data_IF_410896700427
#
_entry.id   IF_410896700427
#
_cell.length_a   1.000
_cell.length_b   1.000
_cell.length_c   1.000
_cell.angle_alpha   90.00
_cell.angle_beta   90.00
_cell.angle_gamma   90.00
#
_symmetry.space_group_name_H-M   'P 1'
#
loop_
_entity.id
_entity.type
_entity.pdbx_description
1 polymer ?
#
# COMPACT_ATOMS: atom_id res chain seq x y z
N UNK A 1 33.89 -47.39 44.43
CA UNK A 1 34.94 -46.57 43.82
C UNK A 1 35.83 -45.76 44.94
N UNK A 2 35.17 -45.43 45.74
CA UNK A 2 35.87 -44.51 47.16
C UNK A 2 36.73 -45.45 47.91
N UNK A 3 36.25 -46.93 48.40
CA UNK A 3 36.80 -48.00 49.50
C UNK A 3 37.83 -48.42 48.63
N UNK A 4 37.68 -48.23 47.09
CA UNK A 4 38.86 -48.80 46.35
C UNK A 4 39.94 -47.61 46.48
N UNK A 5 39.86 -46.58 46.24
CA UNK A 5 40.56 -45.21 46.05
C UNK A 5 41.35 -45.34 47.15
N UNK A 6 40.54 -45.54 48.43
CA UNK A 6 41.01 -45.89 49.75
C UNK A 6 42.01 -46.64 50.11
N UNK A 7 41.49 -47.91 49.67
CA UNK A 7 42.26 -49.05 49.87
C UNK A 7 43.58 -49.31 48.73
N UNK A 8 43.53 -48.71 47.92
CA UNK A 8 44.95 -48.18 47.14
C UNK A 8 45.97 -47.63 48.00
N UNK A 9 45.60 -46.30 48.35
CA UNK A 9 45.95 -45.25 48.97
C UNK A 9 46.57 -45.99 50.71
N UNK A 10 46.20 -46.92 51.22
CA UNK A 10 47.26 -47.97 52.40
C UNK A 10 47.83 -48.90 51.92
N UNK A 11 49.44 -48.46 51.80
CA UNK A 11 50.30 -49.43 51.81
C UNK A 11 50.33 -50.08 52.66
N UNK A 12 49.78 -51.32 52.44
CA UNK A 12 50.01 -51.94 53.65
C UNK A 12 49.41 -53.67 53.77
N UNK A 13 48.51 -54.04 53.37
CA UNK A 13 47.46 -54.49 53.43
C UNK A 13 46.32 -54.83 53.04
N UNK A 14 46.04 -56.27 51.66
CA UNK A 14 45.41 -56.43 50.78
C UNK A 14 45.57 -55.94 49.70
N UNK A 15 45.34 -57.11 48.35
CA UNK A 15 45.52 -56.41 47.00
C UNK A 15 44.04 -55.75 46.84
N UNK A 16 43.59 -54.51 46.45
CA UNK A 16 42.04 -53.85 46.56
C UNK A 16 41.75 -54.52 45.23
N UNK A 17 40.55 -54.96 45.79
CA UNK A 17 39.51 -55.20 44.57
C UNK A 17 39.12 -54.11 43.77
N UNK A 18 39.17 -53.98 42.18
CA UNK A 18 38.82 -53.40 41.75
C UNK A 18 37.14 -53.09 41.44
N UNK A 19 36.82 -51.75 41.69
CA UNK A 19 35.11 -51.59 41.94
C UNK A 19 34.20 -52.28 40.72
N UNK A 20 33.31 -52.53 40.81
CA UNK A 20 32.06 -53.15 39.42
C UNK A 20 31.99 -51.60 39.11
N UNK A 21 32.00 -51.73 37.57
CA UNK A 21 31.52 -50.34 36.84
C UNK A 21 30.92 -51.09 35.96
N UNK A 22 29.22 -50.85 35.86
CA UNK A 22 28.44 -50.94 34.99
C UNK A 22 28.92 -51.01 33.42
N UNK A 23 30.12 -51.02 33.27
CA UNK A 23 30.11 -50.99 31.42
C UNK A 23 31.73 -51.45 31.17
N UNK A 24 32.27 -52.29 32.37
CA UNK A 24 33.42 -53.21 32.34
C UNK A 24 33.32 -54.80 31.81
N UNK A 25 33.68 -55.27 30.85
CA UNK A 25 34.06 -56.11 30.38
C UNK A 25 32.65 -57.58 30.67
N UNK A 26 31.64 -57.33 30.73
CA UNK A 26 30.81 -58.07 30.80
C UNK A 26 30.01 -58.62 30.10
N UNK A 27 28.93 -60.25 29.76
CA UNK A 27 28.85 -61.13 28.56
C UNK A 27 27.47 -60.79 29.17
N UNK A 28 26.32 -60.02 28.19
CA UNK A 28 25.41 -59.52 27.96
C UNK A 28 24.48 -58.76 28.95
N UNK A 29 23.68 -58.11 29.22
CA UNK A 29 22.55 -57.43 30.18
C UNK A 29 21.04 -58.38 29.52
N UNK A 30 20.61 -58.89 30.22
CA UNK A 30 18.84 -59.14 30.12
C UNK A 30 19.52 -59.00 31.99
N UNK A 31 18.34 -57.44 31.40
CA UNK A 31 17.85 -57.38 32.75
C UNK A 31 17.44 -57.89 34.25
N UNK A 32 18.55 -57.60 35.06
CA UNK A 32 18.66 -58.44 36.66
C UNK A 32 17.63 -59.57 36.61
N UNK A 33 18.60 -60.67 36.44
CA UNK A 33 18.00 -62.04 37.12
C UNK A 33 19.23 -61.99 38.16
N UNK A 34 18.92 -62.59 39.53
CA UNK A 34 19.56 -62.48 40.47
C UNK A 34 20.81 -64.50 40.05
N UNK A 35 19.96 -65.06 39.63
CA UNK A 35 19.92 -66.56 39.60
C UNK A 35 21.46 -66.78 38.53
N UNK A 36 22.11 -66.02 37.86
CA UNK A 36 22.69 -66.19 36.48
C UNK A 36 24.52 -65.54 36.75
N UNK A 37 25.45 -65.98 37.75
CA UNK A 37 26.33 -65.71 37.95
C UNK A 37 27.00 -64.77 36.76
N UNK A 38 27.44 -63.18 36.95
CA UNK A 38 28.47 -62.39 36.08
C UNK A 38 29.40 -63.43 35.26
N UNK A 39 29.18 -63.66 34.01
CA UNK A 39 30.42 -64.24 33.45
C UNK A 39 31.80 -63.39 32.39
N UNK A 40 32.65 -63.45 33.00
CA UNK A 40 33.50 -62.45 32.98
C UNK A 40 33.90 -62.94 31.59
N UNK A 41 34.53 -61.86 30.07
CA UNK A 41 35.26 -62.87 29.27
C UNK A 41 36.68 -63.03 29.42
N UNK A 42 37.03 -64.66 28.81
CA UNK A 42 37.98 -65.17 28.98
C UNK A 42 39.15 -64.56 28.11
N UNK A 43 40.15 -64.36 28.78
CA UNK A 43 41.44 -63.52 27.49
C UNK A 43 41.11 -64.38 25.83
N UNK A 44 41.25 -65.62 26.11
CA UNK A 44 40.50 -66.10 24.34
C UNK A 44 39.28 -65.69 24.04
N UNK A 45 38.63 -65.28 24.62
CA UNK A 45 37.11 -64.74 24.19
C UNK A 45 37.40 -63.02 23.45
N UNK A 46 38.16 -62.98 24.23
CA UNK A 46 37.97 -61.49 23.99
C UNK A 46 39.28 -61.24 22.65
N UNK A 47 40.21 -61.88 22.73
CA UNK A 47 41.17 -61.82 21.38
C UNK A 47 39.38 -62.36 20.46
N UNK A 48 38.94 -63.02 20.61
CA UNK A 48 38.19 -63.86 19.54
C UNK A 48 37.39 -62.56 18.76
N UNK A 49 36.68 -61.97 20.06
CA UNK A 49 35.92 -60.73 19.58
C UNK A 49 36.34 -59.89 18.98
N UNK A 50 37.54 -59.59 19.43
CA UNK A 50 38.46 -58.52 18.90
C UNK A 50 38.81 -58.64 17.53
N UNK A 51 39.63 -59.65 17.25
CA UNK A 51 39.59 -60.12 15.99
C UNK A 51 38.44 -60.60 14.97
N UNK A 52 36.99 -60.61 15.41
CA UNK A 52 35.47 -60.81 14.86
C UNK A 52 34.97 -59.24 14.49
N UNK A 53 35.94 -58.51 15.33
CA UNK A 53 34.74 -56.98 15.08
C UNK A 53 36.00 -56.21 14.16
N UNK A 54 37.44 -56.26 14.46
CA UNK A 54 38.26 -55.74 13.32
C UNK A 54 37.90 -56.17 11.93
N UNK A 55 37.92 -57.57 11.56
CA UNK A 55 37.44 -57.83 10.81
C UNK A 55 36.41 -57.34 9.82
N UNK A 56 35.30 -57.52 10.45
CA UNK A 56 33.70 -56.70 10.16
C UNK A 56 34.13 -55.64 9.88
N UNK A 57 34.69 -54.67 10.62
CA UNK A 57 35.06 -53.33 10.58
C UNK A 57 35.88 -53.07 9.04
N UNK A 58 36.74 -53.54 9.03
CA UNK A 58 37.90 -53.98 8.01
C UNK A 58 36.86 -54.42 6.36
N UNK A 59 35.75 -54.84 6.42
CA UNK A 59 35.09 -55.47 5.73
C UNK A 59 33.67 -54.29 5.42
N UNK A 60 33.46 -53.52 6.71
CA UNK A 60 32.58 -52.43 6.42
C UNK A 60 33.44 -51.08 5.75
N UNK A 61 34.46 -51.08 6.02
CA UNK A 61 35.56 -49.86 5.04
C UNK A 61 36.04 -50.25 3.58
N UNK A 62 35.73 -51.71 3.10
CA UNK A 62 36.32 -52.34 1.80
C UNK A 62 34.38 -52.11 1.08
N UNK A 63 33.87 -52.60 1.97
CA UNK A 63 32.37 -51.99 0.87
C UNK A 63 31.94 -50.80 0.83
N UNK A 64 32.57 -49.93 1.33
CA UNK A 64 32.16 -48.47 1.29
C UNK A 64 31.49 -47.67 0.03
N UNK A 65 30.28 -46.93 -0.02
CA UNK A 65 30.09 -46.23 -1.47
C UNK A 65 30.33 -44.83 -0.38
N UNK A 66 31.20 -44.16 -0.89
CA UNK A 66 31.99 -43.19 -0.75
C UNK A 66 30.38 -41.75 0.08
N UNK A 67 29.12 -41.73 -0.19
CA UNK A 67 28.34 -41.11 -0.12
C UNK A 67 27.80 -40.58 0.59
N UNK A 68 27.73 -41.61 2.00
CA UNK A 68 26.82 -41.17 3.44
C UNK A 68 26.91 -41.40 4.58
N UNK A 69 28.62 -41.26 4.72
CA UNK A 69 29.19 -41.27 6.81
C UNK A 69 30.16 -40.03 6.34
N UNK A 70 29.96 -39.50 7.93
CA UNK A 70 30.35 -38.28 8.73
C UNK A 70 31.87 -38.95 8.74
N UNK A 71 32.91 -38.04 8.21
CA UNK A 71 34.08 -37.74 8.62
C UNK A 71 34.54 -39.07 10.28
N UNK A 72 33.76 -38.53 11.38
CA UNK A 72 33.73 -38.93 12.81
C UNK A 72 33.67 -40.64 12.37
N UNK A 73 32.54 -40.76 11.33
CA UNK A 73 32.05 -42.57 11.47
C UNK A 73 33.19 -43.47 11.00
N UNK A 74 33.60 -42.58 9.77
CA UNK A 74 35.17 -43.35 8.98
C UNK A 74 36.32 -43.47 9.35
N UNK A 75 36.55 -42.32 10.58
CA UNK A 75 37.67 -42.82 11.36
C UNK A 75 37.26 -43.71 12.75
N UNK A 76 36.38 -43.78 13.53
CA UNK A 76 35.96 -44.72 14.27
C UNK A 76 35.64 -45.92 13.91
N UNK A 77 35.34 -46.32 12.42
CA UNK A 77 35.87 -47.70 11.99
C UNK A 77 37.42 -48.00 11.18
N UNK A 78 37.78 -47.19 11.25
CA UNK A 78 39.30 -47.57 11.22
C UNK A 78 39.85 -47.33 12.10
N UNK A 79 39.16 -46.98 12.95
CA UNK A 79 40.41 -47.21 14.74
C UNK A 79 39.36 -48.66 14.78
N UNK A 80 38.44 -48.82 15.32
CA UNK A 80 37.78 -50.30 15.20
C UNK A 80 38.76 -51.74 14.54
N UNK A 81 38.71 -50.99 12.94
CA UNK A 81 39.62 -52.18 12.50
C UNK A 81 40.99 -52.54 12.82
N UNK A 82 41.79 -51.75 13.45
CA UNK A 82 42.65 -51.55 14.25
C UNK A 82 42.81 -52.02 15.49
N UNK A 83 41.95 -52.70 16.33
CA UNK A 83 41.34 -53.18 18.07
C UNK A 83 42.44 -54.02 18.23
N UNK A 84 42.42 -55.10 16.91
CA UNK A 84 43.48 -55.99 17.02
C UNK A 84 44.79 -55.74 17.57
N UNK A 85 45.49 -55.16 17.58
CA UNK A 85 46.68 -54.24 17.90
C UNK A 85 46.93 -54.17 19.44
N UNK A 86 45.92 -53.75 20.29
CA UNK A 86 45.51 -53.56 21.45
C UNK A 86 44.87 -54.35 22.37
N UNK A 87 44.58 -55.67 21.91
CA UNK A 87 44.05 -56.13 22.70
C UNK A 87 44.53 -58.22 22.62
N UNK A 88 45.65 -58.51 21.70
CA UNK A 88 46.22 -59.48 21.91
C UNK A 88 47.87 -59.40 22.89
N UNK A 89 48.26 -60.30 23.13
CA UNK A 89 49.08 -60.38 24.22
C UNK A 89 50.18 -60.40 23.77
N UNK A 90 50.32 -59.20 22.99
CA UNK A 90 51.64 -58.56 22.39
C UNK A 90 52.15 -57.28 22.64
N UNK A 91 51.91 -56.85 24.03
CA UNK A 91 52.81 -56.13 25.23
C UNK A 91 54.02 -56.34 24.94
N UNK A 92 54.93 -54.96 25.02
CA UNK A 92 56.25 -55.04 24.96
C UNK A 92 56.89 -55.55 26.00
N UNK A 93 56.58 -55.90 27.54
CA UNK A 93 56.61 -56.55 28.42
C UNK A 93 56.87 -58.10 28.10
N UNK A 94 55.46 -58.56 27.46
CA UNK A 94 55.63 -59.90 27.39
C UNK A 94 56.86 -60.22 26.22
N UNK A 95 56.94 -59.34 25.21
CA UNK A 95 57.83 -59.81 23.88
C UNK A 95 59.47 -59.98 24.61
N UNK A 96 59.33 -59.15 25.76
CA UNK A 96 60.94 -58.49 26.45
C UNK A 96 60.95 -60.27 27.29
N UNK A 97 60.04 -60.55 28.13
CA UNK A 97 59.90 -61.74 28.97
C UNK A 97 60.03 -63.02 27.94
N UNK A 98 59.79 -63.34 26.67
CA UNK A 98 59.74 -64.55 25.63
C UNK A 98 60.91 -64.48 25.24
N UNK A 99 61.79 -63.33 25.11
CA UNK A 99 63.23 -62.64 24.54
C UNK A 99 64.16 -63.30 25.66
N UNK A 100 63.51 -63.06 27.17
CA UNK A 100 64.49 -63.63 28.31
C UNK A 100 64.34 -65.05 28.55
N UNK A 101 63.34 -65.58 28.18
CA UNK A 101 63.28 -67.36 28.40
C UNK A 101 64.06 -67.85 27.51
N UNK A 102 63.97 -67.73 26.75
CA UNK A 102 64.83 -67.96 25.03
C UNK A 102 66.32 -67.80 25.47
N UNK A 103 67.39 -66.67 25.63
CA UNK A 103 68.31 -66.96 26.24
C UNK A 103 68.59 -67.68 27.22
N UNK A 104 67.67 -67.89 28.63
CA UNK A 104 67.46 -68.70 29.86
C UNK A 104 67.69 -70.31 28.73
N UNK A 105 67.49 -70.54 28.17
CA UNK A 105 67.69 -71.95 27.34
C UNK A 105 68.82 -72.25 26.46
N UNK A 106 69.56 -71.44 25.66
CA UNK A 106 70.41 -71.53 25.07
C UNK A 106 71.55 -71.44 25.70
N UNK A 107 71.87 -70.81 27.63
CA UNK A 107 72.61 -70.88 27.95
C UNK A 107 72.86 -72.13 28.95
N UNK A 108 71.38 -72.82 28.97
CA UNK A 108 71.85 -74.15 29.54
C UNK A 108 71.88 -75.02 28.64
N UNK A 109 71.65 -74.98 26.99
CA UNK A 109 71.97 -75.90 26.25
C UNK A 109 73.59 -75.61 26.37
N UNK A 110 74.31 -74.72 26.54
CA UNK A 110 75.90 -74.74 26.45
C UNK A 110 76.69 -75.30 27.35
N UNK A 111 76.05 -75.10 28.90
CA UNK A 111 76.77 -75.91 29.83
C UNK A 111 76.68 -77.68 29.33
N UNK A 112 74.95 -78.23 28.99
CA UNK A 112 75.31 -79.05 29.38
C UNK A 112 75.87 -79.79 28.02
N UNK A 113 76.67 -79.27 26.78
CA UNK A 113 77.35 -79.53 25.81
C UNK A 113 78.96 -79.61 26.80
N UNK A 114 79.73 -78.18 27.41
CA UNK A 114 80.59 -78.18 27.62
C UNK A 114 80.93 -79.48 28.85
N UNK A 115 80.18 -79.68 29.57
CA UNK A 115 80.37 -81.08 30.90
C UNK A 115 80.36 -82.63 29.88
N UNK A 116 79.98 -82.26 28.93
CA UNK A 116 79.71 -83.84 27.69
C UNK A 116 81.27 -83.79 27.34
N UNK A 117 82.02 -82.45 26.68
CA UNK A 117 83.32 -82.59 26.70
C UNK A 117 84.56 -83.08 27.60
N UNK A 118 84.52 -82.37 28.65
CA UNK A 118 85.28 -82.82 29.90
C UNK A 118 85.49 -84.37 29.79
N UNK A 119 84.08 -85.33 30.35
CA UNK A 119 83.93 -86.24 30.40
C UNK A 119 84.82 -87.61 29.49
N UNK A 120 84.44 -86.98 28.11
CA UNK A 120 85.41 -87.96 27.56
C UNK A 120 86.86 -87.57 27.69
N UNK A 121 87.43 -86.19 27.56
CA UNK A 121 89.02 -86.30 27.98
C UNK A 121 89.39 -87.34 29.02
N UNK A 122 88.90 -87.23 30.19
CA UNK A 122 89.06 -88.22 31.11
C UNK A 122 89.18 -89.37 30.92
N UNK A 123 88.66 -90.48 30.08
CA UNK A 123 88.49 -91.44 29.82
C UNK A 123 89.77 -92.05 28.97
N UNK A 124 89.94 -91.03 27.76
CA UNK A 124 91.13 -91.13 27.30
C UNK A 124 92.82 -91.47 28.33
N UNK A 125 92.26 -90.73 29.09
CA UNK A 125 93.62 -90.72 29.64
C UNK A 125 93.85 -92.55 30.33
N UNK A 126 93.07 -92.62 31.13
CA UNK A 126 93.75 -94.03 31.49
C UNK A 126 93.49 -95.17 31.02
N UNK A 127 93.14 -95.08 29.60
CA UNK A 127 93.38 -96.13 28.35
C UNK A 127 94.60 -96.22 28.15
N UNK A 128 95.79 -94.83 28.24
CA UNK A 128 96.95 -95.02 27.83
C UNK A 128 97.85 -95.66 28.86
N UNK A 129 97.73 -95.80 30.30
CA UNK A 129 98.86 -95.58 31.28
C UNK A 129 98.75 -97.47 30.99
N UNK A 130 97.61 -97.99 30.71
CA UNK A 130 97.87 -99.90 30.66
C UNK A 130 98.31 -100.36 30.30
N UNK A 131 98.73 -99.87 29.02
CA UNK A 131 99.29 -100.57 27.66
C UNK A 131 100.59 -100.56 28.06
N UNK A 132 101.49 -99.57 28.74
CA UNK A 132 103.17 -99.67 28.65
C UNK A 132 103.52 -100.62 29.62
N UNK A 133 102.60 -101.19 30.88
CA UNK A 133 102.90 -102.01 31.73
C UNK A 133 103.08 -103.75 31.12
N UNK A 134 102.25 -103.85 30.18
CA UNK A 134 102.46 -104.75 29.41
C UNK A 134 103.36 -105.85 28.27
N UNK A 135 104.23 -104.93 27.72
CA UNK A 135 105.47 -104.99 27.10
C UNK A 135 106.56 -105.22 27.58
N UNK A 136 106.55 -104.58 28.58
CA UNK A 136 108.23 -104.76 29.32
C UNK A 136 108.08 -106.23 30.12
N UNK A 137 107.05 -106.99 30.35
CA UNK A 137 106.91 -108.54 31.10
C UNK A 137 107.27 -109.30 29.85
N UNK A 138 107.38 -109.14 28.84
CA UNK A 138 107.37 -109.91 27.78
C UNK A 138 109.00 -110.02 26.98
N UNK A 139 109.46 -109.50 27.06
CA UNK A 139 110.76 -109.68 26.74
C UNK A 139 112.02 -109.96 27.22
N UNK A 140 112.03 -110.32 28.75
CA UNK A 140 113.06 -110.83 29.60
C UNK A 140 112.85 -112.50 30.27
N UNK A 141 112.31 -112.79 29.48
CA UNK A 141 111.53 -114.65 29.87
C UNK A 141 113.01 -115.06 28.97
N UNK A 142 113.75 -116.10 28.97
CA UNK A 142 114.27 -117.33 28.89
C UNK A 142 115.20 -117.51 28.04
N UNK A 143 116.31 -116.48 27.91
CA UNK A 143 117.32 -116.40 27.12
C UNK A 143 118.95 -116.76 27.85
N UNK A 144 119.58 -117.22 27.32
CA UNK A 144 121.09 -117.65 27.76
C UNK A 144 121.92 -116.47 27.76
N UNK A 145 122.91 -116.57 28.47
CA UNK A 145 124.09 -115.38 28.35
C UNK A 145 125.08 -115.21 27.09
N UNK A 146 125.23 -116.27 26.12
CA UNK A 146 125.82 -115.70 25.30
C UNK A 146 125.18 -114.91 24.14
N UNK A 147 123.48 -115.03 24.09
CA UNK A 147 122.55 -114.68 23.53
C UNK A 147 122.46 -113.02 24.07
N UNK A 148 122.40 -112.66 25.01
CA UNK A 148 122.10 -111.46 25.92
C UNK A 148 123.39 -110.62 25.80
N UNK A 149 124.55 -110.80 25.58
CA UNK A 149 125.84 -110.57 24.20
C UNK A 149 125.54 -109.97 23.18
N UNK A 150 124.97 -111.09 22.40
CA UNK A 150 124.60 -110.38 20.98
C UNK A 150 123.51 -109.75 21.00
N UNK A 151 122.72 -109.95 22.15
CA UNK A 151 121.63 -108.64 22.27
C UNK A 151 121.82 -107.47 22.45
N UNK A 152 122.94 -107.33 23.33
CA UNK A 152 123.55 -106.03 23.73
C UNK A 152 123.92 -105.15 22.97
N UNK A 153 125.43 -106.20 21.95
CA UNK A 153 126.25 -105.49 20.93
C UNK A 153 124.89 -104.73 19.80
N UNK A 154 124.11 -105.40 19.46
CA UNK A 154 122.67 -105.53 18.32
C UNK A 154 122.09 -104.17 19.32
N UNK A 155 121.77 -104.12 20.53
CA UNK A 155 121.15 -102.76 21.11
C UNK A 155 122.27 -101.82 21.52
N UNK A 156 123.64 -101.80 21.61
CA UNK A 156 124.34 -100.37 21.42
C UNK A 156 124.53 -99.55 19.84
N UNK A 157 124.36 -101.12 18.85
CA UNK A 157 124.61 -99.88 17.41
C UNK A 157 122.94 -99.88 17.02
N UNK A 158 121.64 -100.21 17.63
CA UNK A 158 120.89 -99.35 17.99
C UNK A 158 120.86 -98.09 18.31
N UNK A 159 121.73 -98.22 19.26
CA UNK A 159 121.31 -97.01 20.76
C UNK A 159 122.37 -96.01 19.60
N UNK A 160 123.40 -96.46 19.24
CA UNK A 160 124.30 -95.35 18.33
C UNK A 160 123.77 -94.53 17.36
N UNK A 161 122.86 -95.72 16.94
CA UNK A 161 122.08 -94.87 15.46
C UNK A 161 120.85 -94.08 15.95
N UNK A 162 120.13 -94.63 17.33
CA UNK A 162 119.15 -93.91 18.04
C UNK A 162 120.07 -92.45 18.24
N UNK A 163 121.15 -92.28 19.06
CA UNK A 163 121.65 -91.28 20.04
C UNK A 163 122.02 -90.42 18.32
N UNK A 164 122.30 -90.55 17.33
CA UNK A 164 122.85 -90.16 16.25
C UNK A 164 121.65 -89.07 15.60
N UNK A 165 120.01 -89.89 15.21
CA UNK A 165 119.49 -89.63 14.94
C UNK A 165 118.53 -88.58 16.20
N UNK A 166 118.87 -89.01 17.34
CA UNK A 166 118.58 -87.89 18.32
C UNK A 166 118.98 -86.44 18.67
N UNK A 167 120.32 -86.20 17.99
CA UNK A 167 121.29 -84.94 18.03
C UNK A 167 120.77 -84.25 16.60
N UNK A 168 120.35 -85.35 15.35
CA UNK A 168 119.70 -84.43 14.12
C UNK A 168 118.59 -83.78 14.28
N UNK A 169 118.01 -84.55 15.33
CA UNK A 169 116.17 -84.28 15.32
C UNK A 169 116.30 -83.16 16.43
N UNK A 170 117.48 -83.47 17.57
CA UNK A 170 117.84 -81.62 18.32
C UNK A 170 118.01 -80.59 17.46
N UNK A 171 118.84 -80.84 16.93
CA UNK A 171 119.35 -79.62 15.41
C UNK A 171 118.43 -79.23 14.96
N UNK A 172 117.45 -79.78 14.27
CA UNK A 172 116.34 -79.62 13.87
C UNK A 172 114.97 -78.68 14.31
N UNK A 173 114.87 -79.48 15.75
CA UNK A 173 114.01 -78.79 16.16
C UNK A 173 114.89 -77.39 17.08
N UNK A 174 115.89 -77.22 16.84
CA UNK A 174 116.40 -75.99 17.89
C UNK A 174 116.26 -74.77 16.47
N UNK A 175 116.65 -75.33 15.40
CA UNK A 175 116.40 -74.48 14.21
C UNK A 175 114.76 -73.98 13.90
N UNK A 176 114.00 -74.56 14.00
CA UNK A 176 112.96 -74.70 13.92
C UNK A 176 112.13 -74.02 15.15
N UNK A 177 112.88 -74.30 16.11
CA UNK A 177 112.22 -73.35 17.43
C UNK A 177 112.26 -71.57 17.01
N UNK A 178 113.78 -71.52 16.24
CA UNK A 178 113.98 -70.17 16.13
C UNK A 178 113.46 -69.68 15.06
N UNK A 179 113.45 -70.44 14.07
CA UNK A 179 112.76 -70.29 13.28
C UNK A 179 110.72 -69.69 13.57
N UNK A 180 110.47 -70.35 14.43
CA UNK A 180 109.05 -70.18 15.35
C UNK A 180 109.05 -69.03 15.84
N UNK A 181 109.99 -68.55 16.44
CA UNK A 181 110.63 -67.27 17.60
C UNK A 181 110.18 -66.38 16.53
N UNK A 182 111.34 -66.54 15.49
CA UNK A 182 111.51 -65.15 14.43
C UNK A 182 109.73 -64.93 13.46
N UNK A 183 109.21 -65.88 13.54
CA UNK A 183 107.92 -65.72 12.63
C UNK A 183 106.90 -64.95 13.78
N UNK A 184 107.16 -65.59 14.87
CA UNK A 184 105.90 -65.13 16.00
C UNK A 184 106.45 -63.47 16.30
N UNK A 185 107.74 -63.55 16.37
CA UNK A 185 108.30 -61.82 16.92
C UNK A 185 107.38 -60.94 15.07
N UNK A 186 107.49 -61.35 14.45
CA UNK A 186 106.81 -60.96 13.12
C UNK A 186 105.84 -60.75 12.90
N UNK A 187 104.80 -61.30 13.47
CA UNK A 187 103.50 -61.02 13.31
C UNK A 187 102.99 -60.74 14.51
N UNK A 188 103.67 -60.64 15.71
CA UNK A 188 103.11 -59.71 16.59
C UNK A 188 103.72 -57.84 16.68
N UNK A 189 104.69 -57.53 15.61
CA UNK A 189 104.67 -56.94 15.09
C UNK A 189 103.58 -56.35 14.00
N UNK A 190 103.00 -57.35 13.31
CA UNK A 190 102.24 -56.77 12.12
C UNK A 190 101.10 -56.76 13.23
N UNK A 191 100.75 -57.51 13.69
CA UNK A 191 99.37 -57.46 14.95
C UNK A 191 99.58 -55.72 15.41
N UNK A 192 100.54 -55.53 15.89
CA UNK A 192 100.58 -53.77 16.20
C UNK A 192 100.70 -53.18 15.27
N UNK A 193 101.34 -53.26 14.15
CA UNK A 193 101.03 -51.95 13.17
C UNK A 193 99.65 -52.21 12.57
N UNK A 194 99.19 -53.69 12.41
CA UNK A 194 97.16 -53.33 12.50
C UNK A 194 96.64 -52.62 13.53
N UNK A 195 97.00 -52.99 14.50
CA UNK A 195 96.17 -52.40 15.55
C UNK A 195 96.23 -50.76 15.76
N UNK A 196 97.50 -50.49 15.73
CA UNK A 196 97.64 -48.95 15.20
C UNK A 196 96.91 -48.75 14.46
N UNK A 197 96.50 -49.15 12.75
CA UNK A 197 96.09 -48.73 11.50
C UNK A 197 94.68 -48.41 12.26
N UNK A 198 94.47 -49.55 12.63
CA UNK A 198 92.74 -49.75 13.42
C UNK A 198 92.76 -48.98 14.52
N UNK A 199 92.95 -48.34 15.52
CA UNK A 199 92.85 -47.33 16.43
C UNK A 199 93.10 -46.41 15.35
N UNK A 200 94.15 -45.81 14.39
CA UNK A 200 93.78 -44.46 14.20
C UNK A 200 92.45 -44.42 12.66
N UNK A 201 92.60 -45.21 12.28
CA UNK A 201 91.30 -45.45 11.36
C UNK A 201 89.76 -45.01 12.41
N UNK A 202 89.67 -45.58 13.86
CA UNK A 202 88.56 -45.55 14.39
C UNK A 202 88.78 -44.08 14.90
N UNK A 203 89.71 -43.67 15.51
CA UNK A 203 89.61 -42.03 15.59
C UNK A 203 89.38 -41.34 15.15
N UNK A 204 89.79 -41.51 13.82
CA UNK A 204 89.39 -40.24 12.68
C UNK A 204 87.95 -40.54 12.55
N UNK A 205 87.41 -42.04 12.45
CA UNK A 205 85.90 -42.04 11.73
C UNK A 205 85.28 -41.11 13.27
N UNK A 206 85.63 -41.74 14.50
CA UNK A 206 85.07 -41.14 15.20
C UNK A 206 84.85 -39.51 15.76
N UNK A 207 86.07 -38.68 15.25
CA UNK A 207 85.75 -37.32 15.07
C UNK A 207 85.46 -36.92 14.04
N UNK A 208 85.01 -37.40 12.93
CA UNK A 208 84.18 -37.31 12.07
C UNK A 208 83.01 -37.57 11.85
N UNK A 209 82.47 -38.41 12.43
CA UNK A 209 80.86 -39.21 13.22
C UNK A 209 80.62 -37.87 14.39
N UNK A 210 81.41 -37.51 15.31
CA UNK A 210 81.32 -36.14 16.37
C UNK A 210 80.95 -34.90 15.28
N UNK A 211 81.62 -34.94 14.36
CA UNK A 211 81.67 -33.35 13.38
C UNK A 211 80.37 -33.61 12.66
N UNK A 212 79.74 -34.42 12.14
CA UNK A 212 78.76 -34.54 11.60
C UNK A 212 77.76 -34.98 12.41
N UNK A 213 77.29 -35.39 14.14
CA UNK A 213 76.54 -35.06 14.86
C UNK A 213 75.93 -33.74 15.41
N UNK A 214 77.03 -32.91 15.33
CA UNK A 214 77.05 -31.58 15.83
C UNK A 214 76.72 -30.83 14.88
N UNK A 215 76.79 -31.02 13.49
CA UNK A 215 76.46 -30.30 11.85
C UNK A 215 74.84 -30.32 12.43
N UNK A 216 74.40 -32.00 12.05
CA UNK A 216 72.97 -32.14 12.49
C UNK A 216 72.57 -31.89 13.60
N UNK A 217 73.08 -32.03 14.59
CA UNK A 217 72.72 -31.09 15.95
C UNK A 217 71.81 -29.77 15.46
N UNK A 218 72.75 -28.83 15.23
CA UNK A 218 72.60 -27.11 14.69
C UNK A 218 71.30 -27.14 13.94
N UNK A 219 71.67 -27.78 12.74
CA UNK A 219 70.46 -27.96 11.67
C UNK A 219 69.47 -28.17 12.21
N UNK A 220 69.16 -29.52 13.11
CA UNK A 220 67.73 -29.87 14.40
C UNK A 220 67.77 -28.60 15.00
N UNK A 221 67.93 -28.14 15.55
CA UNK A 221 68.07 -26.76 16.46
C UNK A 221 67.33 -25.50 15.68
N UNK A 222 68.57 -25.21 14.34
CA UNK A 222 67.68 -24.04 13.15
C UNK A 222 66.25 -24.79 13.05
N UNK A 223 65.92 -25.58 12.49
CA UNK A 223 64.92 -26.27 11.75
C UNK A 223 63.93 -25.86 13.09
N UNK A 224 63.78 -26.61 14.10
CA UNK A 224 63.02 -26.21 15.08
C UNK A 224 62.88 -24.83 15.85
N UNK A 225 63.64 -23.93 15.84
CA UNK A 225 63.29 -22.52 16.01
C UNK A 225 62.33 -22.12 14.61
N UNK A 226 62.93 -22.41 13.52
CA UNK A 226 62.39 -22.13 12.63
C UNK A 226 60.60 -22.77 12.09
N UNK A 227 60.49 -23.70 12.42
CA UNK A 227 59.33 -23.98 12.87
C UNK A 227 58.46 -23.70 14.04
N UNK A 228 59.21 -23.23 15.15
CA UNK A 228 58.37 -22.38 16.06
C UNK A 228 57.67 -21.10 15.31
N UNK A 229 58.68 -20.43 14.92
CA UNK A 229 57.92 -19.06 14.14
C UNK A 229 57.21 -19.11 12.88
N UNK A 230 57.26 -20.33 12.25
CA UNK A 230 56.06 -20.70 11.60
C UNK A 230 54.94 -20.89 12.30
N UNK A 231 54.79 -21.71 13.15
CA UNK A 231 53.83 -21.71 13.87
C UNK A 231 53.14 -20.78 14.78
N UNK A 232 53.87 -19.97 15.08
CA UNK A 232 53.34 -18.51 15.72
C UNK A 232 53.37 -17.75 14.63
N UNK A 233 53.04 -17.32 13.55
CA UNK A 233 52.83 -17.35 12.38
C UNK A 233 51.57 -17.48 11.79
N UNK A 234 51.26 -19.03 12.06
CA UNK A 234 50.02 -19.37 11.46
C UNK A 234 49.30 -19.10 12.46
N UNK A 235 49.15 -19.29 13.76
CA UNK A 235 48.53 -18.64 14.79
C UNK A 235 47.95 -17.67 14.75
N UNK A 236 48.43 -16.84 14.32
CA UNK A 236 48.44 -15.39 14.10
C UNK A 236 47.70 -15.06 13.01
N UNK A 237 48.25 -15.65 11.81
CA UNK A 237 47.03 -15.88 10.69
C UNK A 237 45.66 -16.46 11.31
N UNK A 238 45.40 -17.47 11.62
CA UNK A 238 44.36 -17.79 11.69
C UNK A 238 43.46 -16.88 13.18
N UNK A 239 43.96 -15.64 13.90
CA UNK A 239 43.54 -14.80 14.46
C UNK A 239 42.71 -13.66 13.83
N UNK A 240 43.84 -13.86 12.91
CA UNK A 240 43.29 -12.56 11.54
C UNK A 240 41.85 -12.71 11.17
N UNK A 241 41.85 -14.45 10.34
CA UNK A 241 41.01 -14.97 9.35
C UNK A 241 39.61 -14.61 10.33
N UNK A 242 39.78 -15.14 11.47
CA UNK A 242 38.32 -15.39 12.60
C UNK A 242 37.93 -13.52 12.88
N UNK A 243 38.62 -13.03 13.12
CA UNK A 243 38.57 -11.48 13.15
C UNK A 243 37.72 -11.14 11.85
N UNK A 244 38.41 -11.01 10.67
CA UNK A 244 37.95 -10.83 9.40
C UNK A 244 36.53 -11.40 8.99
N UNK A 245 36.09 -13.10 9.33
CA UNK A 245 35.73 -13.51 9.38
C UNK A 245 34.47 -12.86 10.16
N UNK A 246 34.42 -12.21 11.87
CA UNK A 246 33.65 -11.48 12.12
C UNK A 246 33.08 -10.24 11.40
N UNK A 247 34.00 -9.60 11.02
CA UNK A 247 34.03 -8.14 10.62
C UNK A 247 32.89 -8.92 9.14
N UNK A 248 33.00 -9.51 8.54
CA UNK A 248 32.32 -9.86 7.23
C UNK A 248 30.66 -10.18 7.68
N UNK A 249 30.63 -11.04 8.68
CA UNK A 249 29.35 -11.62 9.28
C UNK A 249 28.30 -10.05 9.53
N UNK A 250 29.20 -9.26 10.43
CA UNK A 250 28.84 -8.16 11.11
C UNK A 250 28.29 -7.29 9.83
N UNK A 251 29.09 -7.14 8.93
CA UNK A 251 28.85 -6.30 7.53
C UNK A 251 27.81 -6.99 6.87
N UNK A 252 27.70 -7.69 6.67
CA UNK A 252 26.46 -8.46 6.02
C UNK A 252 25.20 -8.37 6.59
N UNK A 253 25.19 -8.54 7.98
CA UNK A 253 24.04 -8.04 9.00
C UNK A 253 23.59 -7.03 8.83
N UNK A 254 24.30 -5.63 8.85
CA UNK A 254 24.30 -4.15 8.83
C UNK A 254 23.53 -3.89 6.92
N UNK A 255 24.04 -4.59 6.17
CA UNK A 255 23.78 -4.55 4.38
C UNK A 255 22.05 -4.99 4.71
N UNK A 256 21.96 -6.04 4.87
CA UNK A 256 20.73 -6.65 5.33
C UNK A 256 19.60 -6.07 5.93
N UNK A 257 20.32 -5.11 6.94
CA UNK A 257 19.29 -3.70 7.86
C UNK A 257 19.03 -3.20 7.05
N UNK A 258 19.74 -2.52 6.57
CA UNK A 258 20.23 -1.34 5.23
C UNK A 258 18.86 -1.59 3.85
N UNK A 259 18.88 -2.70 3.63
CA UNK A 259 18.07 -3.38 2.50
C UNK A 259 16.96 -3.41 3.16
N UNK A 260 16.39 -3.79 4.10
CA UNK A 260 15.24 -3.72 4.93
C UNK A 260 14.48 -2.20 5.27
N UNK A 261 15.63 -1.75 5.44
CA UNK A 261 14.81 -0.07 5.28
C UNK A 261 14.99 0.22 4.32
N UNK A 262 15.56 0.53 3.06
CA UNK A 262 15.46 0.72 1.83
C UNK A 262 13.83 0.39 1.45
N UNK A 263 13.80 -1.14 1.65
CA UNK A 263 12.45 -1.81 1.48
C UNK A 263 11.74 -1.21 1.89
N UNK A 264 11.21 -0.56 3.41
CA UNK A 264 9.91 0.02 3.98
C UNK A 264 10.13 1.20 3.56
N UNK A 265 11.03 2.19 2.76
CA UNK A 265 10.87 3.52 2.55
C UNK A 265 10.24 3.81 1.04
N UNK A 266 10.73 2.29 0.76
CA UNK A 266 10.44 2.36 -1.12
C UNK A 266 8.51 2.00 -0.87
N UNK A 267 8.09 1.31 -0.19
CA UNK A 267 6.57 0.57 -0.07
C UNK A 267 6.13 2.16 0.92
N UNK A 268 6.59 2.79 1.53
CA UNK A 268 6.17 3.99 2.44
C UNK A 268 6.15 5.13 1.31
N UNK A 269 6.77 5.35 0.29
CA UNK A 269 6.76 6.50 -1.05
C UNK A 269 6.09 5.93 -2.08
N UNK A 270 5.51 4.93 -2.15
CA UNK A 270 4.81 4.18 -2.92
C UNK A 270 3.35 4.51 -2.50
N UNK A 271 2.67 4.34 -0.89
CA UNK A 271 1.52 4.58 -0.44
C UNK A 271 1.62 6.60 -0.69
N UNK A 272 2.39 6.90 -0.37
CA UNK A 272 2.46 8.32 -0.44
C UNK A 272 2.19 8.90 -2.20
N UNK A 273 2.67 8.08 -2.79
CA UNK A 273 2.82 8.68 -4.28
C UNK A 273 0.75 7.94 -4.81
N UNK A 274 0.09 7.22 -3.92
CA UNK A 274 -1.22 6.76 -4.50
C UNK A 274 -1.97 7.77 -3.43
N UNK A 275 -1.61 8.16 -2.52
CA UNK A 275 -2.47 9.27 -1.66
C UNK A 275 -2.56 10.66 -2.39
N UNK A 276 -1.47 10.95 -3.02
CA UNK A 276 -0.97 12.24 -3.59
C UNK A 276 -1.87 12.23 -5.16
N UNK A 277 -1.78 10.66 -5.44
CA UNK A 277 -3.24 10.65 -7.52
C UNK A 277 -4.14 11.03 -6.51
N UNK A 278 -4.89 10.40 -5.16
CA UNK A 278 -5.72 10.43 -4.95
C UNK A 278 -6.52 11.97 -4.86
N UNK A 279 -5.52 12.68 -4.07
CA UNK A 279 -5.33 14.33 -3.40
C UNK A 279 -5.84 15.18 -4.82
N UNK A 280 -4.93 14.42 -5.99
CA UNK A 280 -4.63 15.45 -7.05
C UNK A 280 -6.27 15.09 -8.09
N UNK A 281 -6.85 13.93 -8.06
CA UNK A 281 -8.50 13.67 -8.42
C UNK A 281 -9.45 14.77 -7.60
N UNK A 282 -9.05 14.53 -6.27
CA UNK A 282 -10.12 15.56 -5.81
C UNK A 282 -10.39 16.58 -5.69
N UNK A 283 -9.23 17.21 -6.09
CA UNK A 283 -8.84 18.84 -6.15
C UNK A 283 -9.86 18.66 -7.74
N UNK A 284 -9.12 18.38 -8.62
CA UNK A 284 -10.00 18.69 -10.60
C UNK A 284 -10.75 18.58 -10.25
N UNK A 285 -12.12 16.95 -9.02
CA UNK A 285 -13.44 17.16 -9.03
C UNK A 285 -13.72 18.89 -8.90
N UNK A 286 -12.90 19.31 -7.54
CA UNK A 286 -13.48 20.63 -6.81
C UNK A 286 -13.10 21.73 -7.59
N UNK A 287 -12.34 21.43 -8.54
CA UNK A 287 -12.42 22.98 -9.73
C UNK A 287 -13.37 22.85 -10.52
N UNK A 288 -13.85 21.41 -10.76
CA UNK A 288 -15.08 21.21 -12.24
C UNK A 288 -16.10 21.43 -11.56
N UNK A 289 -16.37 21.18 -10.32
CA UNK A 289 -17.54 21.60 -8.92
C UNK A 289 -17.25 23.00 -9.00
N UNK A 290 -16.58 23.88 -8.75
CA UNK A 290 -16.53 25.35 -8.69
C UNK A 290 -16.74 26.05 -10.19
N UNK A 291 -16.43 25.64 -11.48
CA UNK A 291 -16.68 25.92 -12.51
C UNK A 291 -17.43 25.97 -12.63
N UNK A 292 -18.89 24.67 -12.61
CA UNK A 292 -20.15 24.48 -12.82
C UNK A 292 -21.00 25.40 -11.84
N UNK A 293 -20.60 25.74 -10.84
CA UNK A 293 -21.00 26.64 -9.47
C UNK A 293 -21.00 27.92 -9.95
N UNK A 294 -19.98 28.98 -10.54
CA UNK A 294 -19.28 29.92 -11.21
C UNK A 294 -20.73 29.98 -12.29
N UNK A 295 -20.80 29.23 -13.04
CA UNK A 295 -21.71 29.02 -14.06
C UNK A 295 -23.48 29.33 -14.20
N UNK A 296 -23.83 28.41 -12.85
CA UNK A 296 -24.95 28.44 -12.33
C UNK A 296 -25.21 30.06 -11.59
N UNK A 297 -24.06 30.56 -10.99
CA UNK A 297 -24.23 32.23 -10.09
C UNK A 297 -24.21 32.89 -11.23
N UNK A 298 -24.31 32.82 -12.11
CA UNK A 298 -24.01 34.16 -13.21
C UNK A 298 -25.25 33.63 -14.42
N UNK A 299 -25.80 32.53 -14.36
CA UNK A 299 -27.04 32.44 -15.00
C UNK A 299 -27.76 32.62 -14.35
N UNK A 300 -28.27 32.78 -12.81
CA UNK A 300 -29.47 33.69 -11.87
C UNK A 300 -28.56 35.23 -11.96
N UNK A 301 -27.38 35.25 -11.78
CA UNK A 301 -26.85 37.04 -11.77
C UNK A 301 -28.03 37.81 -12.98
N UNK A 302 -28.22 36.67 -14.33
CA UNK A 302 -28.48 37.65 -15.39
C UNK A 302 -29.90 37.45 -15.19
N UNK A 303 -30.34 36.34 -14.56
CA UNK A 303 -32.31 36.25 -14.55
C UNK A 303 -32.64 37.23 -13.31
N UNK A 304 -31.77 38.30 -12.70
CA UNK A 304 -31.67 38.85 -11.17
C UNK A 304 -32.05 39.94 -12.34
N UNK A 305 -31.13 40.31 -13.11
CA UNK A 305 -31.02 41.96 -14.10
C UNK A 305 -31.49 41.92 -14.82
N UNK A 306 -32.40 41.03 -15.41
CA UNK A 306 -33.92 40.78 -15.82
C UNK A 306 -34.90 41.19 -15.30
N UNK A 307 -34.95 40.47 -14.28
CA UNK A 307 -36.42 41.00 -13.21
C UNK A 307 -36.06 42.62 -12.51
N UNK A 308 -34.76 42.91 -12.33
CA UNK A 308 -35.13 44.39 -11.81
C UNK A 308 -35.30 45.40 -13.10
N UNK A 309 -35.17 45.12 -14.36
CA UNK A 309 -35.19 45.77 -15.17
C UNK A 309 -36.66 45.59 -15.69
N UNK A 310 -37.54 44.76 -15.43
CA UNK A 310 -38.71 44.74 -15.68
C UNK A 310 -39.64 45.02 -14.03
N UNK A 311 -38.89 45.22 -13.04
CA UNK A 311 -39.46 46.01 -11.66
C UNK A 311 -39.15 47.28 -12.25
N UNK A 312 -38.69 48.08 -12.48
CA UNK A 312 -38.29 48.97 -13.44
C UNK A 312 -39.20 49.47 -14.35
N UNK A 313 -39.86 48.91 -15.48
CA UNK A 313 -40.62 48.80 -16.46
C UNK A 313 -41.82 49.15 -16.25
N UNK A 314 -42.05 48.19 -15.14
CA UNK A 314 -43.50 48.21 -14.40
C UNK A 314 -43.70 49.46 -13.47
N UNK A 315 -42.64 49.94 -12.60
CA UNK A 315 -43.15 50.89 -11.81
C UNK A 315 -43.03 51.82 -12.88
N UNK A 316 -42.44 52.38 -13.73
CA UNK A 316 -42.72 53.54 -14.88
C UNK A 316 -44.26 53.49 -15.39
N UNK A 317 -44.82 52.68 -15.94
CA UNK A 317 -46.03 51.98 -15.98
C UNK A 317 -46.60 52.35 -14.87
N UNK A 318 -47.19 51.72 -13.83
CA UNK A 318 -47.45 52.41 -12.55
C UNK A 318 -47.82 54.15 -12.28
N UNK A 319 -46.39 54.62 -12.51
CA UNK A 319 -46.57 55.69 -12.06
C UNK A 319 -47.31 56.82 -13.35
N UNK A 320 -47.45 56.41 -14.29
CA UNK A 320 -48.11 56.66 -15.64
C UNK A 320 -49.47 56.85 -15.26
N UNK A 321 -49.87 55.26 -15.62
CA UNK A 321 -51.20 54.91 -14.85
C UNK A 321 -51.67 55.54 -13.95
N UNK A 322 -50.76 56.02 -12.70
CA UNK A 322 -51.51 56.80 -11.87
C UNK A 322 -51.98 58.07 -11.83
N UNK A 323 -50.71 58.68 -12.67
CA UNK A 323 -50.77 60.37 -13.47
C UNK A 323 -52.24 60.48 -14.10
N UNK A 324 -52.46 59.66 -15.22
CA UNK A 324 -53.54 58.85 -15.90
C UNK A 324 -54.80 59.18 -15.35
N UNK A 325 -55.13 58.13 -14.17
CA UNK A 325 -55.80 58.11 -12.97
C UNK A 325 -56.46 59.51 -12.31
N UNK A 326 -55.29 60.44 -11.91
CA UNK A 326 -55.86 61.58 -11.31
C UNK A 326 -56.15 62.45 -12.25
N UNK A 327 -55.45 62.42 -13.67
CA UNK A 327 -56.37 63.20 -14.58
C UNK A 327 -57.90 63.23 -15.18
N UNK A 328 -58.24 62.21 -15.06
CA UNK A 328 -59.88 61.63 -15.40
C UNK A 328 -60.49 61.65 -14.02
N UNK A 329 -59.92 61.72 -12.87
CA UNK A 329 -60.52 62.06 -11.31
C UNK A 329 -60.93 63.36 -11.51
N UNK A 330 -59.87 64.36 -12.21
CA UNK A 330 -59.85 66.42 -12.24
C UNK A 330 -61.56 66.05 -12.89
N UNK A 331 -61.41 65.63 -14.30
CA UNK A 331 -62.06 65.66 -15.31
C UNK A 331 -63.93 65.30 -15.20
N UNK A 332 -63.65 64.30 -14.67
CA UNK A 332 -64.51 63.75 -13.36
C UNK A 332 -65.57 64.70 -12.83
N UNK A 333 -64.79 65.29 -11.92
CA UNK A 333 -64.70 66.45 -10.84
C UNK A 333 -65.42 67.96 -11.92
N UNK A 334 -65.18 68.27 -12.60
CA UNK A 334 -65.30 69.51 -13.46
C UNK A 334 -66.38 69.02 -14.05
N UNK A 335 -66.73 67.76 -14.72
CA UNK A 335 -67.70 67.27 -15.51
C UNK A 335 -69.55 67.26 -14.02
N UNK A 336 -69.00 66.56 -13.24
CA UNK A 336 -69.74 66.58 -12.46
C UNK A 336 -70.31 68.50 -12.23
N UNK A 337 -69.97 69.23 -11.78
CA UNK A 337 -70.15 70.59 -11.50
C UNK A 337 -70.76 71.11 -12.39
N UNK A 338 -69.93 71.07 -13.54
CA UNK A 338 -71.00 71.55 -15.07
C UNK A 338 -72.62 71.10 -14.76
N UNK A 339 -72.35 69.56 -14.39
CA UNK A 339 -73.90 68.87 -14.78
C UNK A 339 -74.48 69.55 -13.28
N UNK A 340 -73.93 69.82 -12.07
CA UNK A 340 -74.75 70.82 -11.53
C UNK A 340 -75.46 71.96 -11.48
N UNK A 341 -74.65 72.62 -12.62
CA UNK A 341 -74.90 73.89 -12.96
C UNK A 341 -76.46 73.89 -14.03
N UNK A 342 -76.20 73.08 -15.04
CA UNK A 342 -77.05 73.08 -15.73
C UNK A 342 -78.56 71.98 -15.09
N UNK A 343 -77.89 71.30 -14.31
CA UNK A 343 -79.54 71.00 -13.36
C UNK A 343 -80.14 72.14 -12.63
N UNK A 344 -79.13 72.83 -12.13
CA UNK A 344 -79.62 74.34 -11.77
C UNK A 344 -80.54 75.52 -12.34
N UNK A 345 -79.95 75.26 -13.76
CA UNK A 345 -80.41 76.55 -15.07
C UNK A 345 -81.97 75.86 -15.29
N UNK A 346 -81.92 74.54 -15.23
CA UNK A 346 -82.59 74.00 -16.02
C UNK A 346 -83.92 73.97 -15.20
N UNK A 347 -83.77 73.78 -13.93
CA UNK A 347 -85.00 74.02 -12.73
C UNK A 347 -85.30 75.57 -12.68
N UNK A 348 -84.14 76.70 -12.89
CA UNK A 348 -84.97 77.35 -13.14
C UNK A 348 -85.61 78.27 -14.21
N UNK A 349 -85.08 77.72 -15.09
CA UNK A 349 -85.80 77.67 -16.69
C UNK A 349 -87.48 77.08 -16.40
N UNK A 350 -87.41 75.98 -15.64
CA UNK A 350 -88.88 75.32 -15.45
C UNK A 350 -89.72 76.76 -15.11
N UNK A 351 -89.02 76.99 -13.75
CA UNK A 351 -89.31 78.15 -12.77
C UNK A 351 -89.82 79.56 -13.52
N UNK A 352 -89.43 79.74 -14.81
CA UNK A 352 -90.09 80.51 -15.47
C UNK A 352 -90.94 80.67 -16.55
N UNK A 353 -90.88 78.88 -16.81
CA UNK A 353 -91.51 78.17 -18.14
C UNK A 353 -93.28 78.45 -16.77
N UNK A 354 -92.93 77.88 -15.73
CA UNK A 354 -94.56 77.81 -15.11
C UNK A 354 -94.89 79.08 -14.74
N UNK A 355 -94.15 80.33 -14.52
CA UNK A 355 -94.87 81.32 -14.63
C UNK A 355 -95.45 81.95 -15.31
N UNK A 356 -94.83 81.72 -16.93
CA UNK A 356 -95.10 82.35 -17.56
C UNK A 356 -96.56 81.55 -18.61
N UNK A 357 -96.57 80.20 -17.93
CA UNK A 357 -97.45 79.74 -18.26
C UNK A 357 -98.91 79.90 -17.42
N UNK A 358 -98.65 80.27 -16.25
CA UNK A 358 -99.75 80.90 -15.26
C UNK A 358 -100.28 82.26 -15.94
N UNK A 359 -99.31 83.07 -15.87
CA UNK A 359 -99.88 84.59 -16.55
C UNK A 359 -100.44 84.52 -18.12
N UNK A 360 -99.81 82.82 -18.75
CA UNK A 360 -100.41 82.95 -20.19
C UNK A 360 -102.11 82.69 -19.93
N UNK A 361 -102.21 81.72 -19.02
CA UNK A 361 -103.78 80.75 -18.91
C UNK A 361 -104.78 82.49 -18.59
N UNK A 362 -104.00 83.30 -17.01
CA UNK A 362 -104.71 84.46 -16.92
C UNK A 362 -105.01 85.39 -17.86
N UNK A 363 -103.99 85.78 -18.79
CA UNK A 363 -104.17 86.88 -19.80
C UNK A 363 -105.42 86.23 -20.69
N UNK A 364 -105.49 84.45 -21.35
CA UNK A 364 -106.55 84.09 -21.91
C UNK A 364 -107.89 84.02 -21.11
N UNK A 365 -108.08 84.15 -19.99
CA UNK A 365 -109.64 84.43 -19.08
C UNK A 365 -109.56 86.08 -19.42
N UNK A 366 -108.63 86.66 -18.99
CA UNK A 366 -108.87 87.84 -19.63
C UNK A 366 -109.43 88.20 -20.68
N UNK A 367 -109.01 88.25 -21.65
CA UNK A 367 -109.49 87.65 -23.49
C UNK A 367 -110.49 87.23 -23.24
N UNK A 368 -110.70 86.19 -22.54
CA UNK A 368 -112.54 85.46 -22.51
C UNK A 368 -113.50 86.75 -22.28
N UNK A 369 -112.65 86.84 -21.01
CA UNK A 369 -114.00 87.97 -20.54
C UNK A 369 -114.32 88.73 -21.24
N UNK A 370 -113.35 89.53 -21.86
CA UNK A 370 -113.03 91.01 -23.30
C UNK A 370 -114.13 90.31 -24.10
N UNK A 371 -113.80 89.06 -24.80
CA UNK A 371 -114.88 88.83 -25.76
C UNK A 371 -116.18 88.85 -25.38
N UNK A 372 -116.27 88.58 -24.34
CA UNK A 372 -117.70 88.05 -23.59
C UNK A 372 -118.51 89.60 -23.19
N UNK A 373 -117.66 90.41 -22.92
CA UNK A 373 -118.15 91.96 -23.38
C UNK A 373 -118.45 92.49 -23.84
N UNK A 374 -117.31 92.23 -25.31
CA UNK A 374 -117.70 92.61 -26.51
C UNK A 374 -118.95 91.77 -27.43
N UNK A 375 -119.25 90.48 -27.54
CA UNK A 375 -120.42 89.99 -27.57
C UNK A 375 -121.62 90.87 -26.95
N UNK A 376 -121.28 91.04 -25.59
CA UNK A 376 -122.62 91.81 -25.05
C UNK A 376 -122.57 93.04 -25.78
N UNK A 377 -121.71 93.96 -25.99
CA UNK A 377 -121.88 95.06 -26.56
C UNK A 377 -122.57 95.16 -27.63
N UNK A 378 -121.88 94.07 -28.72
CA UNK A 378 -122.57 94.10 -30.34
C UNK A 378 -124.20 93.28 -30.42
N UNK A 379 -124.67 92.61 -28.68
CA UNK A 379 -125.83 92.38 -29.02
C UNK A 379 -126.93 93.64 -28.60
N UNK A 380 -126.49 94.42 -27.53
CA UNK A 380 -126.65 95.84 -27.12
C UNK A 380 -127.09 96.55 -28.31
N UNK A 381 -126.03 96.95 -29.30
CA UNK A 381 -125.39 97.81 -30.10
C UNK A 381 -126.67 97.26 -31.45
N UNK A 382 -127.13 95.73 -31.81
CA UNK A 382 -127.90 95.31 -32.31
C UNK A 382 -129.38 95.39 -32.25
N UNK A 383 -129.34 95.41 -31.00
CA UNK A 383 -130.72 95.67 -30.14
C UNK A 383 -131.27 96.92 -30.73
N UNK A 384 -130.13 97.66 -30.27
CA UNK A 384 -130.35 99.42 -30.29
C UNK A 384 -130.56 99.60 -32.06
N UNK A 385 -129.91 99.03 -32.57
CA UNK A 385 -130.06 99.52 -34.34
C UNK A 385 -131.12 98.62 -35.13
N UNK A 386 -131.77 97.82 -34.48
CA UNK A 386 -133.06 97.59 -34.83
C UNK A 386 -134.49 98.27 -34.16
N UNK A 387 -134.14 98.66 -33.02
CA UNK A 387 -134.72 99.97 -32.08
C UNK A 387 -134.97 101.28 -32.88
N UNK A 388 -134.07 101.60 -33.23
CA UNK A 388 -133.63 103.22 -34.40
C UNK A 388 -134.43 102.55 -35.60
N UNK A 389 -134.10 101.52 -36.06
CA UNK A 389 -134.53 101.36 -37.55
C UNK A 389 -135.87 100.80 -37.33
N UNK A 390 -136.60 100.72 -36.45
CA UNK A 390 -137.66 100.02 -36.01
C UNK A 390 -138.81 101.74 -35.80
N UNK A 391 -138.16 102.66 -35.11
CA UNK A 391 -138.12 104.12 -35.04
C UNK A 391 -138.29 104.82 -36.17
N UNK A 392 -137.66 104.63 -37.07
CA UNK A 392 -137.12 105.21 -38.51
C UNK A 392 -138.36 104.48 -39.20
N UNK A 393 -138.66 103.29 -39.28
CA UNK A 393 -139.75 103.03 -39.87
C UNK A 393 -141.03 103.19 -39.52
N UNK A 394 -141.58 103.66 -38.15
CA UNK A 394 -142.67 103.85 -37.42
C UNK A 394 -142.87 105.11 -37.95
N UNK A 395 -141.62 106.16 -37.94
CA UNK A 395 -141.71 107.66 -38.34
C UNK A 395 -141.75 107.91 -40.02
N UNK A 396 -141.61 107.22 -40.65
CA UNK A 396 -142.14 107.05 -41.87
C UNK A 396 -143.19 106.28 -42.53
N UNK A 397 -144.03 104.99 -41.75
CA UNK A 397 -145.05 104.95 -41.72
C UNK A 397 -146.10 106.10 -41.24
N UNK A 398 -146.13 106.76 -40.27
CA UNK A 398 -146.50 107.96 -39.47
C UNK A 398 -146.08 108.87 -40.52
N UNK A 399 -145.07 109.21 -41.37
CA UNK A 399 -145.45 109.94 -42.33
C UNK A 399 -146.34 109.98 -43.66
N UNK A 400 -146.10 108.88 -44.12
CA UNK A 400 -146.60 107.80 -45.60
C UNK A 400 -148.34 108.25 -44.88
N UNK A 401 -148.58 107.53 -43.64
CA UNK A 401 -149.88 107.64 -43.08
C UNK A 401 -150.83 109.03 -43.03
N UNK A 402 -150.19 110.13 -43.19
CA UNK A 402 -150.34 111.52 -43.20
C UNK A 402 -150.19 112.02 -44.53
N UNK A 403 -149.31 111.36 -45.55
CA UNK A 403 -149.24 112.09 -46.45
C UNK A 403 -150.48 111.39 -47.28
N UNK A 404 -150.92 109.56 -47.25
CA UNK A 404 -152.01 109.57 -47.92
C UNK A 404 -153.79 110.31 -47.49
N UNK A 405 -153.53 110.88 -46.04
CA UNK A 405 -154.60 111.07 -45.95
C UNK A 405 -154.67 113.17 -46.69
N UNK A 406 -153.42 113.49 -46.23
CA UNK A 406 -153.65 114.89 -47.28
C UNK A 406 -153.93 114.52 -48.71
N UNK A 407 -153.39 113.42 -49.25
CA UNK A 407 -153.85 112.93 -50.59
C UNK A 407 -155.25 112.31 -51.33
N UNK A 408 -156.01 112.06 -49.93
CA UNK A 408 -157.84 111.79 -49.78
C UNK A 408 -158.48 113.12 -50.17
N UNK A 409 -157.97 113.86 -49.26
CA UNK A 409 -158.00 115.36 -49.02
C UNK A 409 -157.81 116.26 -50.09
N UNK A 410 -156.99 115.76 -51.01
CA UNK A 410 -156.62 116.53 -52.68
C UNK A 410 -157.81 116.16 -53.47
N UNK A 411 -157.67 114.57 -53.38
CA UNK A 411 -158.56 113.79 -54.67
C UNK A 411 -159.95 114.45 -54.23
N UNK A 412 -160.60 114.19 -53.00
CA UNK A 412 -161.88 115.15 -52.94
C UNK A 412 -162.43 116.52 -52.82
N UNK A 413 -161.24 117.30 -53.25
CA UNK A 413 -161.68 118.29 -53.69
C UNK A 413 -161.26 118.74 -55.27
N UNK A 414 -160.63 117.85 -56.11
CA UNK A 414 -160.43 117.69 -57.59
C UNK A 414 -161.82 117.66 -57.91
N UNK A 415 -162.61 115.97 -57.21
CA UNK A 415 -163.83 116.44 -58.00
C UNK A 415 -165.32 116.87 -57.43
N UNK A 416 -164.61 117.35 -56.48
CA UNK A 416 -165.97 118.79 -56.34
C UNK A 416 -165.35 120.12 -56.99
N UNK A 417 -164.28 120.00 -57.92
CA UNK A 417 -164.22 121.30 -58.69
C UNK A 417 -164.65 120.83 -59.91
N UNK A 418 -164.34 119.52 -60.41
CA UNK A 418 -165.08 119.23 -62.35
C UNK A 418 -166.28 119.42 -61.93
N UNK A 419 -166.98 118.87 -61.13
CA UNK A 419 -168.86 118.84 -60.40
C UNK A 419 -169.17 120.49 -60.90
N UNK A 420 -168.38 121.52 -59.84
CA UNK A 420 -169.22 122.35 -60.51
C UNK A 420 -169.02 123.36 -61.50
N UNK A 421 -168.13 122.73 -62.09
CA UNK A 421 -167.27 123.47 -63.45
C UNK A 421 -168.70 123.12 -64.44
N UNK A 422 -169.24 121.45 -64.23
CA UNK A 422 -170.03 121.05 -65.68
C UNK A 422 -171.04 122.21 -64.98
N UNK A 423 -171.81 122.27 -64.19
CA UNK A 423 -172.65 123.10 -63.43
C UNK A 423 -172.80 124.49 -64.16
N UNK A 424 -171.75 125.44 -64.30
CA UNK A 424 -171.57 126.61 -64.51
C UNK A 424 -171.69 126.81 -66.16
N UNK A 425 -170.99 126.19 -67.04
CA UNK A 425 -171.28 126.78 -68.36
C UNK A 425 -172.67 126.07 -69.24
N UNK A 426 -174.06 125.29 -68.18
CA UNK A 426 -174.97 125.16 -68.95
C UNK A 426 -175.87 126.71 -68.73
N UNK A 427 -175.55 127.69 -67.66
CA UNK A 427 -176.27 128.27 -67.21
C UNK A 427 -176.70 130.38 -67.51
N UNK A 428 -174.97 130.26 -68.38
CA UNK A 428 -174.85 131.66 -68.65
C UNK A 428 -174.87 132.43 -69.86
N UNK A 429 -176.44 132.59 -70.44
CA UNK A 429 -177.11 133.01 -71.33
C UNK A 429 -177.13 134.49 -71.25
N UNK A 430 -176.73 135.66 -72.60
CA UNK A 430 -176.67 136.98 -72.26
C UNK A 430 -176.64 138.11 -70.90
N UNK A 431 -175.67 139.07 -71.37
CA UNK A 431 -176.08 140.61 -71.24
C UNK A 431 -174.72 141.21 -69.72
N UNK A 432 -174.44 142.47 -70.70
CA UNK A 432 -173.77 143.50 -69.82
C UNK A 432 -172.14 143.54 -69.86
N UNK A 433 -171.30 143.76 -70.96
CA UNK A 433 -170.71 145.05 -71.20
C UNK A 433 -169.60 145.77 -70.38
N UNK A 434 -168.63 146.52 -71.03
CA UNK A 434 -168.03 147.20 -70.85
C UNK A 434 -166.34 147.60 -69.56
N UNK A 435 -165.77 147.89 -70.36
CA UNK A 435 -163.98 149.39 -70.03
C UNK A 435 -163.46 148.51 -68.65
N UNK A 436 -161.96 148.74 -68.61
CA UNK A 436 -161.23 149.49 -69.29
C UNK A 436 -159.72 149.99 -69.33
N UNK A 437 -158.75 149.45 -70.01
CA UNK A 437 -156.91 150.28 -70.00
C UNK A 437 -156.12 149.82 -68.96
N UNK A 438 -154.91 150.07 -69.30
CA UNK A 438 -153.54 149.66 -69.67
C UNK A 438 -151.94 149.84 -69.16
N UNK A 439 -151.09 148.72 -69.08
CA UNK A 439 -149.94 149.34 -69.55
C UNK A 439 -148.70 148.89 -68.38
N UNK A 440 -147.78 148.41 -68.24
CA UNK A 440 -146.63 148.04 -69.22
C UNK A 440 -145.30 147.89 -68.46
N UNK A 441 -144.27 146.78 -69.30
CA UNK A 441 -143.30 146.22 -69.26
C UNK A 441 -141.75 146.82 -68.26
N UNK A 442 -141.42 145.08 -68.10
CA UNK A 442 -140.08 144.72 -68.95
C UNK A 442 -138.65 145.17 -67.36
N UNK A 443 -138.10 144.24 -66.84
CA UNK A 443 -136.17 143.90 -67.30
C UNK A 443 -135.70 142.94 -66.27
N UNK A 444 -134.75 142.42 -66.86
CA UNK A 444 -133.63 141.20 -66.02
C UNK A 444 -132.79 142.45 -64.67
N UNK A 445 -132.74 141.10 -64.28
CA UNK A 445 -131.02 141.28 -63.07
C UNK A 445 -130.59 140.13 -62.88
N UNK A 446 -129.28 139.92 -62.58
CA UNK A 446 -128.17 138.78 -62.44
C UNK A 446 -127.97 138.94 -61.10
N UNK A 447 -127.57 138.10 -59.88
CA UNK A 447 -126.28 138.24 -59.46
C UNK A 447 -126.20 136.94 -57.88
N UNK A 448 -125.17 136.81 -57.53
CA UNK A 448 -124.79 135.40 -56.40
C UNK A 448 -124.71 135.61 -55.44
N UNK A 449 -124.78 134.88 -54.30
CA UNK A 449 -123.53 134.50 -52.99
C UNK A 449 -124.08 133.26 -52.23
N UNK A 450 -122.91 132.55 -51.79
CA UNK A 450 -121.92 132.11 -51.34
C UNK A 450 -122.09 132.71 -49.50
N UNK A 451 -121.38 132.02 -48.59
CA UNK A 451 -121.39 131.29 -47.24
C UNK A 451 -121.06 129.66 -47.27
N UNK A 452 -119.82 128.96 -46.62
CA UNK A 452 -118.80 129.15 -45.80
C UNK A 452 -118.69 128.82 -44.52
N UNK A 453 -117.92 127.66 -44.03
CA UNK A 453 -117.06 127.18 -42.77
C UNK A 453 -118.34 126.13 -42.21
N UNK A 454 -117.69 124.85 -41.85
CA UNK A 454 -116.70 124.58 -40.94
C UNK A 454 -116.32 122.74 -41.87
#
# INVERSE_FOLDING_TARGET
>A
MIDYIDAKNHEGREKAQIPHLPWSCERSLPKYRPSKPISHYTSEEVVRLSRKAAAQAQQDLINARVAIRTPFSVKKTADAARVTKHIQPDTVVERENLRYTQRLEEIRFQERRDYLRMLHHIQRMDENQVAISAELKRAIRGKSAHAITAALLAETDRNLKNARAEEEAFIAAQSAARASSVTRKQTAIEIEQLNARVVEAETRLKTEVMRIKKKLQIQITELEMSLDVANKQNIDLQKIIKKQSLQLTELQAAYEDVQRQLQQVVDQNTVAQRRLQTLSGELEEARVNLDSATRAKRAVEIQYEDAQTRISELSTININLQSSKVKIEQELAVVASDYEEITKELRISDERYQKVQVELKHTVEILHEEQERIVKIETIKKSLETEVKEGVSQQSVTRVRRFQRELEAAEDRAENAETNLNMIRAKHRTFVTTSTVPGTQVYMVESTSRTITE
#
